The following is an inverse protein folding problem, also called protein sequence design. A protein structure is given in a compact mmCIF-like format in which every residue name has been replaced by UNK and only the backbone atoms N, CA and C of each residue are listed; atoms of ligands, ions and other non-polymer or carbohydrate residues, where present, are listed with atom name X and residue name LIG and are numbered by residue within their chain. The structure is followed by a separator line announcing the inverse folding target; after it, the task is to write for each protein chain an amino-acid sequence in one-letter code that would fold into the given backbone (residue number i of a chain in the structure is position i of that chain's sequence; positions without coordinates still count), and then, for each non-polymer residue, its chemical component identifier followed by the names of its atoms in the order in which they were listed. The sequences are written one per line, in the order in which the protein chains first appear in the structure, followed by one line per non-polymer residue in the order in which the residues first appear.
data_IF_606240113506
#
_entry.id   IF_606240113506
#
_cell.length_a   1.000
_cell.length_b   1.000
_cell.length_c   1.000
_cell.angle_alpha   90.00
_cell.angle_beta   90.00
_cell.angle_gamma   90.00
#
_symmetry.space_group_name_H-M   'P 1'
#
loop_
_entity.id
_entity.type
_entity.pdbx_description
1 polymer ?
#
# COMPACT_ATOMS: atom_id res chain seq x y z
N UNK A 1 -46.28 -41.79 -29.58
CA UNK A 1 -46.11 -42.52 -31.31
C UNK A 1 -44.98 -41.61 -31.89
N UNK A 2 -43.69 -41.98 -31.99
CA UNK A 2 -43.41 -42.79 -33.37
C UNK A 2 -43.26 -41.23 -33.90
N UNK A 3 -41.52 -41.34 -34.81
CA UNK A 3 -40.60 -42.04 -35.05
C UNK A 3 -39.67 -41.23 -35.90
N UNK A 4 -38.04 -41.86 -35.80
CA UNK A 4 -37.33 -41.70 -36.91
C UNK A 4 -37.15 -41.48 -38.35
N UNK A 5 -36.52 -40.43 -38.92
CA UNK A 5 -35.87 -40.76 -40.03
C UNK A 5 -34.34 -40.58 -39.67
N UNK A 6 -33.98 -41.30 -40.59
CA UNK A 6 -31.83 -41.81 -41.13
C UNK A 6 -32.47 -41.12 -42.75
N UNK A 7 -30.80 -41.22 -43.23
CA UNK A 7 -30.25 -41.54 -44.07
C UNK A 7 -30.38 -40.35 -45.42
N UNK A 8 -29.49 -40.35 -46.22
CA UNK A 8 -28.29 -40.92 -46.19
C UNK A 8 -27.89 -40.29 -47.58
N UNK A 9 -25.92 -40.13 -47.46
CA UNK A 9 -25.47 -40.49 -48.43
C UNK A 9 -24.97 -39.22 -49.72
N UNK A 10 -24.00 -38.25 -49.66
CA UNK A 10 -23.07 -38.41 -51.08
C UNK A 10 -21.17 -38.64 -50.71
N UNK A 11 -20.68 -39.06 -51.47
CA UNK A 11 -19.21 -39.54 -51.24
C UNK A 11 -18.42 -38.94 -52.41
N UNK A 12 -17.22 -38.13 -52.17
CA UNK A 12 -15.96 -38.60 -53.10
C UNK A 12 -14.88 -38.53 -52.13
N UNK A 13 -14.00 -39.82 -52.05
CA UNK A 13 -12.64 -40.11 -52.88
C UNK A 13 -11.50 -39.66 -51.71
N UNK A 14 -10.74 -40.58 -51.49
CA UNK A 14 -9.25 -40.66 -51.12
C UNK A 14 -8.41 -39.66 -51.69
N UNK A 15 -7.48 -39.50 -51.03
CA UNK A 15 -6.01 -39.41 -51.28
C UNK A 15 -5.32 -39.56 -50.13
N UNK A 16 -4.38 -40.59 -49.83
CA UNK A 16 -3.59 -41.09 -48.28
C UNK A 16 -2.16 -40.90 -49.24
N UNK A 17 -1.29 -39.88 -48.92
CA UNK A 17 0.04 -39.70 -48.78
C UNK A 17 0.73 -39.46 -46.99
N UNK A 18 1.45 -40.87 -47.42
CA UNK A 18 2.11 -40.81 -45.76
C UNK A 18 3.27 -39.75 -45.84
N UNK A 19 3.62 -39.17 -44.60
CA UNK A 19 5.26 -39.34 -44.28
C UNK A 19 4.80 -38.78 -42.55
N UNK A 20 5.56 -38.94 -41.83
CA UNK A 20 5.92 -38.37 -40.52
C UNK A 20 7.66 -38.44 -40.39
N UNK A 21 8.15 -38.20 -39.76
CA UNK A 21 8.10 -36.78 -38.63
C UNK A 21 9.41 -35.94 -38.77
N UNK A 22 9.11 -34.35 -38.48
CA UNK A 22 10.23 -33.57 -38.14
C UNK A 22 9.91 -32.42 -37.18
N UNK A 23 10.55 -32.98 -35.93
CA UNK A 23 10.31 -32.16 -34.68
C UNK A 23 10.82 -30.74 -35.21
N UNK A 24 10.27 -29.27 -34.65
CA UNK A 24 10.56 -27.89 -34.57
C UNK A 24 10.57 -27.86 -33.43
N UNK A 25 11.69 -27.83 -32.36
CA UNK A 25 11.39 -27.26 -30.96
C UNK A 25 10.77 -25.65 -31.04
N UNK A 26 9.61 -25.57 -30.88
CA UNK A 26 9.07 -23.75 -30.32
C UNK A 26 8.93 -23.62 -28.87
N UNK A 27 10.61 -23.41 -28.37
CA UNK A 27 10.57 -22.80 -27.41
C UNK A 27 9.46 -21.82 -26.89
N UNK A 28 8.64 -22.17 -25.89
CA UNK A 28 7.89 -21.08 -25.18
C UNK A 28 8.65 -20.36 -24.60
N UNK A 29 9.23 -19.20 -24.76
CA UNK A 29 9.58 -17.75 -24.08
C UNK A 29 8.33 -17.59 -23.57
N UNK A 30 8.21 -17.69 -22.16
CA UNK A 30 7.05 -17.21 -21.25
C UNK A 30 7.16 -15.36 -21.83
N UNK A 31 6.14 -15.61 -22.34
CA UNK A 31 5.56 -13.58 -22.61
C UNK A 31 5.88 -13.23 -20.92
N UNK A 32 6.51 -12.62 -20.75
CA UNK A 32 6.33 -11.64 -19.51
C UNK A 32 5.29 -10.78 -20.05
N UNK A 33 4.20 -10.78 -19.24
CA UNK A 33 3.12 -9.77 -20.28
C UNK A 33 3.24 -9.09 -19.09
N UNK A 34 4.23 -7.68 -19.44
CA UNK A 34 3.77 -6.59 -18.72
C UNK A 34 2.65 -6.15 -18.38
N UNK A 35 2.44 -6.34 -16.55
CA UNK A 35 0.81 -5.99 -16.45
C UNK A 35 1.29 -3.85 -16.80
N UNK A 36 -0.22 -4.04 -17.10
CA UNK A 36 0.14 -2.39 -17.21
C UNK A 36 0.10 -2.05 -15.96
N UNK A 37 1.61 -0.50 -16.24
CA UNK A 37 1.88 0.04 -14.72
C UNK A 37 0.37 1.01 -14.48
N UNK A 38 -0.28 0.67 -13.18
CA UNK A 38 -1.28 0.88 -12.86
C UNK A 38 -0.78 2.33 -12.44
N UNK A 39 -1.80 3.29 -12.76
CA UNK A 39 -1.38 4.60 -12.20
C UNK A 39 -1.23 5.55 -10.57
N UNK A 40 -0.19 5.43 -10.50
CA UNK A 40 0.05 5.77 -8.80
C UNK A 40 -0.76 6.78 -8.34
N UNK A 41 -1.49 6.25 -6.92
CA UNK A 41 -2.30 7.08 -6.07
C UNK A 41 -1.83 8.13 -6.14
N UNK A 42 -2.49 9.58 -6.36
CA UNK A 42 -1.91 10.72 -5.43
C UNK A 42 -2.40 10.63 -4.24
N UNK A 43 -0.99 11.32 -3.39
CA UNK A 43 -1.06 11.46 -1.95
C UNK A 43 -2.29 12.84 -1.64
N UNK A 44 -2.92 12.60 -1.00
CA UNK A 44 -3.88 13.57 -0.62
C UNK A 44 -3.22 15.18 -0.18
N UNK A 45 -3.69 16.41 -0.59
CA UNK A 45 -3.14 17.50 0.26
C UNK A 45 -4.18 17.42 1.65
N UNK A 46 -5.25 16.86 1.70
CA UNK A 46 -6.06 17.33 3.03
C UNK A 46 -6.48 16.02 3.36
N UNK A 47 -7.55 15.92 4.20
CA UNK A 47 -8.09 14.87 4.46
C UNK A 47 -9.65 15.31 6.20
N UNK A 48 -10.61 15.16 4.98
CA UNK A 48 -11.33 15.95 5.75
C UNK A 48 -12.47 14.90 6.17
N UNK A 49 -12.64 13.74 6.38
CA UNK A 49 -13.58 12.71 6.59
C UNK A 49 -12.91 12.01 7.78
N UNK A 50 -13.43 10.39 8.11
CA UNK A 50 -12.88 9.41 8.92
C UNK A 50 -12.00 9.01 8.00
N UNK A 51 -10.59 7.93 8.82
CA UNK A 51 -9.88 7.39 8.31
C UNK A 51 -10.42 6.26 7.82
N UNK A 52 -11.30 5.81 8.41
CA UNK A 52 -12.30 4.17 7.82
C UNK A 52 -12.19 4.69 6.73
N UNK A 53 -13.21 5.50 6.32
CA UNK A 53 -13.89 6.27 5.07
C UNK A 53 -12.67 6.76 4.05
N UNK A 54 -11.82 7.29 4.33
CA UNK A 54 -10.77 7.52 3.38
C UNK A 54 -9.89 6.44 2.69
N UNK A 55 -10.00 5.04 3.36
CA UNK A 55 -8.89 3.88 3.14
C UNK A 55 -9.93 2.71 3.28
N UNK A 56 -11.57 3.21 2.94
CA UNK A 56 -12.13 2.08 2.52
C UNK A 56 -11.63 1.00 1.58
N UNK A 57 -11.06 1.17 0.23
CA UNK A 57 -10.56 0.63 -0.38
C UNK A 57 -9.16 0.08 0.10
N UNK A 58 -8.78 -0.82 1.23
CA UNK A 58 -7.73 -1.25 1.37
C UNK A 58 -6.47 -1.26 0.55
N UNK A 59 -6.61 -1.97 -0.47
CA UNK A 59 -5.83 -2.47 -1.78
C UNK A 59 -4.84 -1.38 -2.27
N UNK A 60 -5.06 -0.13 -2.09
CA UNK A 60 -4.30 1.29 -2.43
C UNK A 60 -3.70 1.70 -1.42
N UNK A 61 -3.82 1.03 -0.06
CA UNK A 61 -2.78 1.01 1.19
C UNK A 61 -1.65 0.67 0.74
N UNK A 62 -1.38 -0.56 0.27
CA UNK A 62 -0.58 -1.64 0.33
C UNK A 62 0.33 -1.82 -1.23
N UNK A 63 -0.13 -0.88 -2.07
CA UNK A 63 0.25 -1.59 -3.76
C UNK A 63 1.91 -0.87 -3.60
N UNK A 64 2.64 -1.76 -3.85
CA UNK A 64 4.06 -1.46 -4.15
C UNK A 64 4.13 -0.53 -5.46
N UNK A 65 5.18 0.47 -5.39
CA UNK A 65 5.42 1.42 -6.40
C UNK A 65 4.03 2.77 -6.40
N UNK A 66 2.56 2.14 -6.04
CA UNK A 66 1.66 3.15 -6.46
C UNK A 66 0.89 3.55 -5.70
N UNK A 67 0.96 2.38 -4.41
CA UNK A 67 0.15 2.92 -3.01
C UNK A 67 0.41 4.00 -1.94
N UNK A 68 -0.32 4.10 -1.13
CA UNK A 68 -0.24 5.49 0.07
C UNK A 68 0.97 4.97 0.84
N UNK A 69 1.36 4.25 1.05
CA UNK A 69 2.20 3.67 2.02
C UNK A 69 3.43 3.63 1.64
N UNK A 70 3.88 3.33 0.41
CA UNK A 70 4.73 3.09 -0.57
C UNK A 70 5.13 4.80 -0.76
N UNK A 71 4.39 5.37 -1.28
CA UNK A 71 4.55 6.70 -1.53
C UNK A 71 5.06 7.86 -0.24
N UNK A 72 4.60 7.46 1.15
CA UNK A 72 5.04 8.38 2.18
C UNK A 72 6.10 7.79 2.40
N UNK A 73 6.74 6.62 2.37
CA UNK A 73 7.93 6.22 2.99
C UNK A 73 8.66 6.60 1.93
N UNK A 74 8.74 6.75 0.73
CA UNK A 74 9.79 7.44 0.11
C UNK A 74 9.87 9.51 0.39
N UNK A 75 9.06 9.19 0.47
CA UNK A 75 8.89 10.92 0.67
C UNK A 75 9.69 10.95 2.26
N UNK A 76 9.71 9.76 3.41
CA UNK A 76 10.49 9.87 4.45
C UNK A 76 11.95 9.44 4.51
N UNK A 77 12.41 8.89 3.26
CA UNK A 77 13.40 8.19 3.19
C UNK A 77 15.01 8.75 3.79
N UNK A 78 15.09 10.24 4.41
CA UNK A 78 15.94 10.88 5.09
C UNK A 78 15.97 11.07 6.18
N UNK A 79 14.38 9.89 6.93
CA UNK A 79 14.42 10.08 8.31
C UNK A 79 14.80 8.89 8.66
N UNK A 80 15.88 8.66 10.25
CA UNK A 80 16.06 7.55 10.45
C UNK A 80 14.92 6.53 10.73
N UNK A 81 14.95 5.27 10.38
CA UNK A 81 14.24 4.03 11.21
C UNK A 81 13.06 4.48 12.25
N UNK A 82 14.37 4.63 13.19
CA UNK A 82 14.48 4.52 14.69
C UNK A 82 13.64 5.85 15.25
N UNK A 83 13.25 6.61 14.58
CA UNK A 83 12.35 8.14 14.80
C UNK A 83 11.18 7.59 14.42
N UNK A 84 10.89 7.15 13.28
CA UNK A 84 9.38 6.83 12.71
C UNK A 84 8.44 5.48 13.90
N UNK A 85 9.64 4.44 14.15
CA UNK A 85 9.13 3.67 14.80
C UNK A 85 8.68 3.96 16.54
N UNK A 86 9.56 4.92 17.20
CA UNK A 86 8.99 5.73 18.24
C UNK A 86 7.77 6.30 18.43
N UNK A 87 7.29 6.93 16.96
CA UNK A 87 6.08 7.09 17.23
C UNK A 87 5.11 6.22 16.76
N UNK A 88 5.50 4.97 16.06
CA UNK A 88 4.66 3.96 15.87
C UNK A 88 4.09 3.12 17.27
N UNK A 89 5.81 2.26 18.12
CA UNK A 89 5.49 1.92 19.54
C UNK A 89 4.20 2.99 20.08
N UNK A 90 4.17 4.82 19.90
CA UNK A 90 3.34 5.29 20.84
C UNK A 90 1.74 5.09 20.33
N UNK A 91 1.73 5.08 19.21
CA UNK A 91 0.26 4.24 18.75
C UNK A 91 -0.05 3.18 19.03
N UNK A 92 1.00 1.76 19.02
CA UNK A 92 0.64 0.82 19.45
C UNK A 92 0.16 0.96 20.94
N UNK A 93 0.86 1.47 21.80
CA UNK A 93 0.45 1.64 23.08
C UNK A 93 -0.70 2.37 23.59
N UNK A 94 -1.19 3.07 22.46
CA UNK A 94 -3.19 3.44 22.48
C UNK A 94 -3.35 2.41 22.42
N UNK A 95 -3.61 1.88 21.16
CA UNK A 95 -4.16 0.07 21.04
C UNK A 95 -4.50 -0.51 21.65
N UNK A 96 -3.60 -0.98 22.31
CA UNK A 96 -3.32 -1.88 23.52
C UNK A 96 -4.55 -0.92 24.50
N UNK A 97 -3.80 0.06 24.80
CA UNK A 97 -5.20 0.62 26.01
C UNK A 97 -6.50 0.81 25.91
N UNK A 98 -6.95 0.73 24.19
CA UNK A 98 -8.22 0.63 23.52
C UNK A 98 -8.96 0.15 23.97
N UNK A 99 -8.90 -1.07 24.36
CA UNK A 99 -9.43 -2.05 25.59
C UNK A 99 -9.86 -1.47 26.95
N UNK A 100 -9.43 -1.08 27.62
CA UNK A 100 -9.04 -0.67 28.68
C UNK A 100 -9.75 1.16 28.77
N UNK A 101 -9.46 2.11 27.81
CA UNK A 101 -9.91 3.14 27.91
C UNK A 101 -11.18 3.93 27.26
N UNK A 102 -12.05 4.89 27.17
CA UNK A 102 -12.58 5.08 26.10
C UNK A 102 -12.02 5.64 24.57
N UNK A 103 -12.94 5.47 23.78
CA UNK A 103 -12.34 6.26 22.62
C UNK A 103 -11.76 7.72 23.13
N UNK A 104 -12.16 8.66 23.81
CA UNK A 104 -12.12 10.26 23.66
C UNK A 104 -10.86 10.21 24.17
N UNK A 105 -10.17 9.53 25.25
CA UNK A 105 -9.48 9.18 26.12
C UNK A 105 -8.14 9.03 25.33
N UNK A 106 -8.30 7.86 24.07
CA UNK A 106 -7.75 6.95 23.15
C UNK A 106 -7.23 8.68 22.08
N UNK A 107 -8.03 8.60 21.88
CA UNK A 107 -8.31 10.41 20.47
C UNK A 107 -7.13 11.44 21.41
N UNK A 108 -7.52 11.85 22.77
CA UNK A 108 -6.71 13.22 23.32
C UNK A 108 -5.06 12.44 23.03
N UNK A 109 -4.88 11.22 23.35
CA UNK A 109 -3.55 10.68 23.20
C UNK A 109 -3.30 10.70 21.56
N UNK A 110 -3.59 10.14 20.98
CA UNK A 110 -3.03 10.77 19.51
C UNK A 110 -2.78 11.47 18.96
N UNK A 111 -3.69 13.03 19.52
CA UNK A 111 -3.40 14.60 19.46
C UNK A 111 -2.17 14.25 19.60
N UNK A 112 -1.46 14.01 21.01
CA UNK A 112 -0.67 14.55 21.68
C UNK A 112 0.48 14.53 20.28
N UNK A 113 0.57 13.71 19.28
CA UNK A 113 1.32 13.50 18.54
C UNK A 113 1.86 14.87 17.74
N UNK A 114 0.89 15.11 17.08
CA UNK A 114 1.19 17.21 16.75
C UNK A 114 2.00 17.61 17.13
N UNK A 115 1.96 17.86 18.47
CA UNK A 115 2.63 19.12 19.07
C UNK A 115 4.21 18.05 19.45
N UNK A 116 4.33 16.97 20.10
CA UNK A 116 5.50 16.15 19.92
C UNK A 116 6.71 16.07 18.17
N UNK A 117 5.68 15.91 17.14
CA UNK A 117 6.34 15.81 15.82
C UNK A 117 7.08 17.13 15.81
N UNK A 118 5.85 18.19 15.74
CA UNK A 118 5.77 19.81 15.46
C UNK A 118 7.52 20.05 16.58
N UNK A 119 7.40 19.81 17.68
CA UNK A 119 8.45 19.91 18.58
C UNK A 119 9.99 19.51 18.04
N UNK A 120 10.18 17.86 17.38
CA UNK A 120 11.00 17.16 17.10
C UNK A 120 11.22 17.54 16.13
N UNK A 121 10.54 18.35 14.81
CA UNK A 121 11.14 19.01 13.97
C UNK A 121 11.62 20.52 14.05
N UNK A 122 11.35 20.65 14.97
CA UNK A 122 11.72 22.07 15.01
C UNK A 122 13.06 22.83 16.07
N UNK A 123 13.54 21.46 16.61
CA UNK A 123 14.54 21.41 17.27
C UNK A 123 15.88 20.94 16.42
N UNK A 124 15.75 20.49 15.28
CA UNK A 124 16.67 20.26 14.62
C UNK A 124 17.40 21.77 13.88
N UNK A 125 18.70 21.50 12.98
CA UNK A 125 18.87 22.64 12.62
C UNK A 125 18.15 23.14 11.35
N UNK A 126 18.04 23.55 10.27
CA UNK A 126 17.55 24.53 9.29
C UNK A 126 17.51 23.56 8.01
N UNK A 127 18.38 23.13 7.88
CA UNK A 127 19.09 22.00 6.57
C UNK A 127 17.78 20.62 7.12
N UNK A 128 17.89 20.19 8.02
CA UNK A 128 17.77 19.05 8.96
C UNK A 128 16.16 18.65 8.91
N UNK A 129 15.46 20.23 9.07
CA UNK A 129 14.16 20.06 9.33
C UNK A 129 13.41 19.49 8.50
N UNK A 130 14.07 20.44 7.15
CA UNK A 130 12.89 20.47 5.91
C UNK A 130 13.00 18.98 5.62
N UNK A 131 13.57 17.74 6.13
CA UNK A 131 13.09 16.18 5.68
C UNK A 131 12.18 15.85 6.71
N UNK A 132 11.68 16.65 7.14
CA UNK A 132 10.98 16.33 8.67
C UNK A 132 9.41 16.98 8.16
N UNK A 133 9.38 17.58 7.05
CA UNK A 133 8.30 19.23 6.70
C UNK A 133 7.02 17.53 5.94
N UNK A 134 7.60 16.75 5.11
CA UNK A 134 6.76 15.92 4.80
C UNK A 134 5.87 14.85 5.93
N UNK A 135 6.81 14.63 6.90
CA UNK A 135 5.96 13.79 8.33
C UNK A 135 5.49 14.79 8.60
N UNK A 136 5.85 15.69 9.37
CA UNK A 136 4.83 17.02 9.86
C UNK A 136 3.55 16.94 9.13
N UNK A 137 3.62 17.30 7.86
CA UNK A 137 2.50 17.85 7.10
C UNK A 137 1.52 16.33 7.33
N UNK A 138 2.37 14.74 7.03
CA UNK A 138 1.54 13.76 7.16
C UNK A 138 0.79 13.71 8.20
N UNK A 139 1.26 13.47 9.45
CA UNK A 139 0.78 14.12 10.90
C UNK A 139 -0.60 14.86 11.13
N UNK A 140 -0.38 15.69 11.14
CA UNK A 140 -1.47 17.00 10.97
C UNK A 140 -2.45 16.59 9.73
N UNK A 141 -2.26 15.92 8.25
CA UNK A 141 -3.34 15.50 7.58
C UNK A 141 -3.95 14.26 8.02
N UNK A 142 -3.32 13.58 8.75
CA UNK A 142 -4.12 12.18 9.59
C UNK A 142 -4.60 11.97 10.41
N UNK A 143 -3.86 13.42 11.81
CA UNK A 143 -4.56 13.23 13.30
C UNK A 143 -4.80 14.59 13.66
N UNK A 144 -6.44 14.67 13.32
CA UNK A 144 -7.88 15.73 13.45
C UNK A 144 -8.95 15.55 13.99
N UNK A 145 -9.38 15.99 14.65
CA UNK A 145 -11.13 16.24 15.17
C UNK A 145 -11.99 15.47 13.69
N UNK A 146 -11.54 15.48 12.40
CA UNK A 146 -12.48 15.54 11.19
C UNK A 146 -11.59 13.83 10.64
N UNK A 147 -10.35 12.94 11.12
CA UNK A 147 -10.19 12.64 10.75
C UNK A 147 -10.03 11.22 11.54
N UNK A 148 -10.38 11.30 12.24
CA UNK A 148 -10.14 10.67 13.85
C UNK A 148 -11.26 10.65 14.74
N UNK A 149 -12.50 9.73 14.26
CA UNK A 149 -13.70 9.79 14.75
C UNK A 149 -14.57 8.62 15.48
N UNK A 150 -13.13 7.36 15.35
CA UNK A 150 -13.99 6.17 15.99
C UNK A 150 -12.66 5.51 16.36
N UNK A 151 -12.56 4.04 17.01
CA UNK A 151 -11.74 3.12 17.37
C UNK A 151 -10.81 2.98 16.54
N UNK A 152 -11.92 2.65 14.95
CA UNK A 152 -11.42 2.17 13.55
C UNK A 152 -10.45 2.70 13.02
N UNK A 153 -10.69 3.98 12.90
CA UNK A 153 -9.83 5.37 12.52
C UNK A 153 -8.26 4.96 13.33
N UNK A 154 -7.93 4.80 14.59
CA UNK A 154 -6.73 4.57 15.09
C UNK A 154 -6.60 3.52 14.59
N UNK A 155 -7.10 2.27 14.37
CA UNK A 155 -6.77 1.00 13.58
C UNK A 155 -6.21 1.47 12.25
N UNK A 156 -7.07 2.10 11.56
CA UNK A 156 -6.22 2.95 9.72
C UNK A 156 -5.00 3.28 9.91
N UNK A 157 -4.79 4.28 10.87
CA UNK A 157 -4.05 5.00 11.21
C UNK A 157 -2.22 4.05 11.53
N UNK A 158 -2.60 3.55 12.29
CA UNK A 158 -2.00 2.55 12.62
C UNK A 158 -1.28 1.36 11.64
N UNK A 159 -2.12 0.93 10.71
CA UNK A 159 -2.29 -0.16 9.62
C UNK A 159 -1.35 0.30 8.56
N UNK A 160 -1.90 2.12 8.23
CA UNK A 160 -0.79 2.70 7.46
C UNK A 160 0.11 3.05 7.81
N UNK A 161 0.97 3.81 9.14
CA UNK A 161 2.01 3.93 9.57
C UNK A 161 3.05 2.62 9.64
N UNK A 162 2.31 1.64 9.89
CA UNK A 162 3.20 0.51 10.02
C UNK A 162 3.49 -0.29 8.27
N UNK A 163 2.75 0.18 7.25
CA UNK A 163 3.33 -0.26 6.36
C UNK A 163 4.33 0.54 5.51
N UNK A 164 4.00 2.14 5.80
CA UNK A 164 5.43 3.05 6.06
C UNK A 164 6.53 2.60 6.49
N UNK A 165 6.07 2.24 7.12
CA UNK A 165 7.55 1.82 7.98
C UNK A 165 8.06 0.56 6.91
N UNK A 166 7.54 -0.35 7.16
CA UNK A 166 7.62 -1.64 6.42
C UNK A 166 8.77 -1.04 5.39
N UNK A 167 7.81 -0.48 4.00
CA UNK A 167 8.26 -0.06 2.96
C UNK A 167 9.64 0.99 3.28
N UNK A 168 9.75 1.83 4.12
CA UNK A 168 10.80 2.78 4.75
C UNK A 168 11.84 1.56 4.68
N UNK A 169 11.85 1.00 5.58
CA UNK A 169 12.62 0.14 5.95
C UNK A 169 13.41 -0.97 5.05
N UNK A 170 12.56 -1.17 4.17
CA UNK A 170 13.47 -1.97 2.47
C UNK A 170 13.83 -0.91 1.58
N UNK A 171 13.54 0.34 1.67
CA UNK A 171 13.91 1.43 0.43
C UNK A 171 15.29 1.69 0.91
N UNK A 172 15.29 1.71 2.32
CA UNK A 172 16.68 1.75 2.97
C UNK A 172 17.79 0.78 2.81
N UNK A 173 17.51 -0.42 2.39
CA UNK A 173 18.18 -2.01 2.22
C UNK A 173 18.78 -1.60 1.20
N UNK A 174 18.16 -1.50 0.03
CA UNK A 174 18.45 -1.64 -1.09
C UNK A 174 19.58 -0.34 -1.48
N UNK A 175 19.30 0.75 -1.11
CA UNK A 175 20.12 1.92 -1.13
C UNK A 175 21.95 1.32 -0.50
N UNK A 176 22.20 0.98 0.74
CA UNK A 176 23.14 0.26 0.98
C UNK A 176 23.95 -1.30 0.37
N UNK A 177 23.10 -1.86 -1.03
CA UNK A 177 23.34 -2.83 -1.33
C UNK A 177 23.90 -2.28 -2.87
N UNK A 178 23.73 -0.85 -3.19
CA UNK A 178 24.26 -1.14 -4.65
C UNK A 178 25.48 0.17 -4.59
N UNK A 179 25.77 0.51 -3.37
CA UNK A 179 27.09 0.97 -3.22
C UNK A 179 28.43 -0.01 -2.96
#
# INVERSE_FOLDING_TARGET
MAKNKKLAGMSIKKATVNNKPQQSDNNKKASHTLLPERNKVELPKEINYALSDFYEDGSDLFLPKTGYAYQYAEKFKDIPPHQLRKVLDYVKGILVNLRNNDFKTSQKRLFVLLPMTAYNCGRLGKSESAKYDYYYEFMKMHISDRTIRTEEDIQVFDTLFTSIIAYHVQLNKKDDSEE
#
